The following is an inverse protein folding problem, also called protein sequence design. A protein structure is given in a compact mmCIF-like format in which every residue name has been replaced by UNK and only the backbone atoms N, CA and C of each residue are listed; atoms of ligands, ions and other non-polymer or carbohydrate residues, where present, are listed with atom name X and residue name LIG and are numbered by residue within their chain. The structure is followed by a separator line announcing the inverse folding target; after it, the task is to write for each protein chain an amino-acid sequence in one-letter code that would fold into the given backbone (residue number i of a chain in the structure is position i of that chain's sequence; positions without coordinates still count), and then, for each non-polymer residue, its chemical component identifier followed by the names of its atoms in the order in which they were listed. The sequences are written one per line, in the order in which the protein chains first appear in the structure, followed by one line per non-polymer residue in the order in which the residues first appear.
data_IF_377378400723
#
_entry.id   IF_377378400723
#
_cell.length_a   1.000
_cell.length_b   1.000
_cell.length_c   1.000
_cell.angle_alpha   90.00
_cell.angle_beta   90.00
_cell.angle_gamma   90.00
#
_symmetry.space_group_name_H-M   'P 1'
#
loop_
_entity.id
_entity.type
_entity.pdbx_description
1 polymer ?
#
# COMPACT_ATOMS: atom_id res chain seq x y z
N UNK A 1 8.63 -13.34 -18.16
CA UNK A 1 7.68 -12.52 -17.03
C UNK A 1 8.92 -11.82 -16.22
N UNK A 2 9.54 -10.44 -16.47
CA UNK A 2 10.14 -9.51 -15.64
C UNK A 2 10.42 -8.36 -15.93
N UNK A 3 10.67 -7.25 -15.49
CA UNK A 3 10.61 -5.68 -15.16
C UNK A 3 9.75 -4.96 -15.74
N UNK A 4 9.53 -4.05 -14.33
CA UNK A 4 9.18 -2.72 -14.39
C UNK A 4 9.46 -1.93 -12.54
N UNK A 5 10.73 -2.03 -12.75
CA UNK A 5 11.51 -1.07 -11.10
C UNK A 5 10.38 0.34 -11.48
N UNK A 6 9.47 0.63 -11.36
CA UNK A 6 8.54 2.05 -11.50
C UNK A 6 7.36 1.92 -9.91
N UNK A 7 7.69 1.43 -9.16
CA UNK A 7 7.21 1.11 -7.97
C UNK A 7 6.97 2.38 -7.30
N UNK A 8 7.44 3.51 -7.79
CA UNK A 8 7.33 4.45 -6.43
C UNK A 8 6.13 5.34 -6.29
N UNK A 9 5.23 5.54 -7.46
CA UNK A 9 4.28 6.26 -7.76
C UNK A 9 2.82 6.45 -8.57
N UNK A 10 2.56 4.70 -8.90
CA UNK A 10 1.84 4.31 -9.83
C UNK A 10 0.33 3.48 -9.34
N UNK A 11 -0.73 3.67 -9.97
CA UNK A 11 -2.31 2.78 -10.08
C UNK A 11 -2.09 1.98 -10.34
N UNK A 12 -2.40 1.11 -9.12
CA UNK A 12 -2.57 -0.95 -9.50
C UNK A 12 -3.79 -1.28 -9.94
N UNK A 13 -3.86 -2.25 -11.06
CA UNK A 13 -4.91 -2.67 -11.16
C UNK A 13 -4.97 -3.68 -10.39
N UNK A 14 -6.57 -4.11 -9.71
CA UNK A 14 -6.54 -5.46 -9.05
C UNK A 14 -6.83 -6.97 -9.88
N UNK A 15 -6.24 -7.80 -9.32
CA UNK A 15 -6.17 -9.03 -9.89
C UNK A 15 -7.05 -9.42 -11.12
N UNK A 16 -8.41 -9.25 -10.96
CA UNK A 16 -9.43 -9.28 -12.21
C UNK A 16 -9.55 -8.40 -13.32
N UNK A 17 -8.97 -7.57 -12.79
CA UNK A 17 -8.81 -5.51 -14.11
C UNK A 17 -10.02 -4.73 -13.85
N UNK A 18 -11.02 -5.35 -12.78
CA UNK A 18 -11.89 -4.31 -12.31
C UNK A 18 -12.27 -3.15 -11.92
N UNK A 19 -10.64 -3.47 -11.21
CA UNK A 19 -10.75 -1.96 -10.24
C UNK A 19 -9.00 -1.69 -10.61
N UNK A 20 -8.95 -0.17 -9.97
CA UNK A 20 -7.66 0.83 -10.00
C UNK A 20 -7.39 1.11 -8.54
N UNK A 21 -6.36 0.81 -7.68
CA UNK A 21 -5.95 1.20 -6.78
C UNK A 21 -5.09 2.45 -6.31
N UNK A 22 -4.42 3.63 -5.85
CA UNK A 22 -3.96 4.61 -6.11
C UNK A 22 -3.24 5.53 -4.53
N UNK A 23 -2.79 5.76 -4.02
CA UNK A 23 -2.59 7.39 -3.60
C UNK A 23 -2.70 8.36 -4.05
N UNK A 24 -3.52 9.13 -3.95
CA UNK A 24 -3.96 10.54 -4.07
C UNK A 24 -3.48 11.21 -3.11
N UNK A 25 -2.71 12.35 -3.88
CA UNK A 25 -1.95 13.76 -3.05
C UNK A 25 -2.34 14.84 -2.61
N UNK A 26 -3.55 15.20 -2.68
CA UNK A 26 -4.68 16.46 -2.54
C UNK A 26 -4.39 16.69 -0.53
N UNK A 27 -2.89 16.70 -0.42
CA UNK A 27 -2.67 17.23 0.92
C UNK A 27 -1.98 16.11 1.52
N UNK A 28 -2.32 15.42 2.74
CA UNK A 28 -1.95 14.13 3.36
C UNK A 28 -1.94 13.23 2.42
N UNK A 29 -1.05 12.34 1.56
CA UNK A 29 -1.57 10.81 1.12
C UNK A 29 -2.58 9.93 1.36
N UNK A 30 -3.04 9.74 1.12
CA UNK A 30 -4.16 8.32 1.17
C UNK A 30 -4.55 7.72 0.24
N UNK A 31 -5.01 6.23 0.46
CA UNK A 31 -5.03 5.37 -0.79
C UNK A 31 -6.72 5.76 -1.13
N UNK A 32 -6.80 5.15 -2.52
CA UNK A 32 -8.22 5.38 -3.43
C UNK A 32 -8.67 4.21 -4.25
N UNK A 33 -10.00 3.49 -4.48
CA UNK A 33 -9.99 2.92 -4.87
C UNK A 33 -11.20 3.28 -5.84
N UNK A 34 -11.18 2.58 -7.32
CA UNK A 34 -11.79 3.12 -8.40
C UNK A 34 -11.84 2.11 -9.09
N UNK A 35 -12.95 2.13 -9.53
CA UNK A 35 -13.70 1.14 -10.65
C UNK A 35 -12.74 1.54 -12.03
N UNK A 36 -12.58 0.21 -13.22
CA UNK A 36 -11.96 0.04 -13.93
C UNK A 36 -12.88 1.36 -15.32
N UNK A 37 -13.89 1.58 -15.28
CA UNK A 37 -14.69 2.69 -16.16
C UNK A 37 -14.54 3.91 -15.15
N UNK A 38 -13.93 4.05 -14.24
CA UNK A 38 -13.67 5.63 -13.61
C UNK A 38 -14.86 5.90 -12.52
N UNK A 39 -15.47 5.11 -12.23
CA UNK A 39 -16.87 5.15 -11.06
C UNK A 39 -16.63 4.69 -10.29
N UNK A 40 -17.02 5.10 -9.02
CA UNK A 40 -17.05 4.75 -7.63
C UNK A 40 -15.88 4.67 -7.16
N UNK A 41 -14.75 6.03 -7.28
CA UNK A 41 -13.62 6.70 -6.83
C UNK A 41 -14.37 6.26 -5.49
N UNK A 42 -13.47 5.73 -4.40
CA UNK A 42 -13.65 5.73 -3.01
C UNK A 42 -12.36 5.89 -2.18
N UNK A 43 -12.50 7.06 -1.02
CA UNK A 43 -11.06 6.61 0.50
C UNK A 43 -11.43 5.48 0.52
N UNK A 44 -10.02 4.86 0.78
CA UNK A 44 -10.12 3.14 1.41
C UNK A 44 -9.29 3.72 3.21
N UNK A 45 -8.67 4.35 3.00
CA UNK A 45 -7.52 4.47 4.19
C UNK A 45 -7.89 6.26 4.91
N UNK A 46 -8.07 6.17 6.20
CA UNK A 46 -8.45 7.59 7.08
C UNK A 46 -6.84 7.54 7.90
N UNK A 47 -5.80 8.00 7.33
CA UNK A 47 -4.76 7.83 8.01
C UNK A 47 -4.54 9.37 9.52
N UNK A 48 -5.56 9.96 10.08
CA UNK A 48 -5.45 11.18 10.95
C UNK A 48 -4.14 12.03 10.88
N UNK A 49 -3.82 11.89 9.76
CA UNK A 49 -2.46 13.57 9.91
C UNK A 49 -1.26 12.82 9.21
N UNK A 50 -1.09 11.28 9.13
CA UNK A 50 0.03 10.86 8.63
C UNK A 50 -0.43 10.73 6.96
N UNK A 51 0.62 9.86 6.50
CA UNK A 51 0.54 9.12 5.03
C UNK A 51 0.52 8.04 4.45
N UNK A 52 -0.41 7.72 3.36
CA UNK A 52 -0.36 6.07 3.10
C UNK A 52 0.13 6.54 1.91
N UNK A 53 1.21 5.24 1.51
CA UNK A 53 1.73 5.24 -0.01
C UNK A 53 2.00 3.80 -0.19
N UNK A 54 1.95 3.73 -1.38
CA UNK A 54 2.41 2.54 -2.34
C UNK A 54 1.86 1.13 -2.72
N UNK A 55 0.26 1.69 -2.75
CA UNK A 55 -0.69 0.24 -2.43
C UNK A 55 0.07 -0.35 -3.23
N UNK A 56 -0.37 -1.88 -3.06
CA UNK A 56 -0.26 -3.39 -3.75
C UNK A 56 -1.51 -4.01 -3.33
N UNK A 57 -2.10 -4.51 -4.83
CA UNK A 57 -3.11 -5.39 -4.21
C UNK A 57 -2.43 -6.59 -4.89
N UNK A 58 -3.29 -7.69 -3.16
CA UNK A 58 -2.76 -8.78 -3.32
C UNK A 58 -3.55 -9.91 -4.42
N UNK A 59 -3.05 -10.82 -4.65
CA UNK A 59 -3.25 -11.77 -6.07
C UNK A 59 -4.83 -12.03 -5.44
N UNK A 60 -5.01 -12.62 -4.35
CA UNK A 60 -6.11 -13.19 -4.38
C UNK A 60 -7.34 -12.02 -3.85
N UNK A 61 -6.62 -11.12 -4.55
CA UNK A 61 -8.11 -9.74 -4.25
C UNK A 61 -8.62 -9.35 -2.99
N UNK A 62 -7.90 -10.16 -1.78
CA UNK A 62 -8.65 -9.67 -0.59
C UNK A 62 -7.79 -8.50 0.16
N UNK A 63 -6.50 -8.25 0.57
CA UNK A 63 -5.86 -7.26 1.08
C UNK A 63 -5.67 -6.41 -0.06
N UNK A 64 -5.47 -4.96 0.60
CA UNK A 64 -4.36 -4.24 -0.52
C UNK A 64 -3.18 -4.26 0.06
N UNK A 65 -1.85 -3.90 0.49
CA UNK A 65 -0.52 -3.52 1.24
C UNK A 65 -0.51 -1.98 1.11
N UNK A 66 -0.15 -1.53 1.84
CA UNK A 66 0.28 -0.10 1.61
C UNK A 66 1.57 0.10 3.04
N UNK A 67 2.20 1.39 2.96
CA UNK A 67 2.76 1.86 4.22
C UNK A 67 2.30 3.18 4.63
N UNK A 68 2.53 3.21 5.78
CA UNK A 68 1.86 4.18 6.56
C UNK A 68 3.15 5.16 7.13
N UNK A 69 3.15 6.36 6.87
CA UNK A 69 4.87 7.43 7.30
C UNK A 69 4.15 8.22 7.74
N UNK A 70 4.88 8.31 9.15
CA UNK A 70 4.61 9.07 10.43
C UNK A 70 4.94 9.80 10.52
N UNK A 71 6.53 9.93 10.28
CA UNK A 71 7.67 10.93 9.89
C UNK A 71 8.35 10.94 11.57
N UNK A 72 8.25 9.38 12.08
CA UNK A 72 8.87 9.33 13.15
C UNK A 72 10.07 7.85 12.74
N UNK A 73 10.36 8.16 11.67
CA UNK A 73 11.44 6.90 11.54
C UNK A 73 11.04 5.09 11.60
N UNK A 74 9.95 5.52 11.96
CA UNK A 74 9.01 4.31 12.09
C UNK A 74 7.85 3.94 11.28
N UNK A 75 8.21 4.03 9.53
CA UNK A 75 7.02 3.66 8.47
C UNK A 75 6.76 2.18 8.28
N UNK A 76 5.74 2.08 8.60
CA UNK A 76 5.09 0.28 8.79
C UNK A 76 4.05 -0.38 7.78
N UNK A 77 4.49 -0.94 7.56
CA UNK A 77 3.64 -1.83 6.35
C UNK A 77 1.82 -2.30 6.83
N UNK A 78 1.04 -1.88 6.20
CA UNK A 78 -0.46 -2.07 6.81
C UNK A 78 -1.17 -3.06 5.28
N UNK A 79 -2.23 -3.80 5.82
CA UNK A 79 -3.20 -4.51 4.80
C UNK A 79 -4.11 -4.00 5.52
N UNK A 80 -5.22 -3.86 4.80
CA UNK A 80 -6.49 -3.00 4.51
C UNK A 80 -7.66 -3.85 3.24
N UNK A 81 -9.16 -4.56 3.41
CA UNK A 81 -9.67 -4.55 2.21
C UNK A 81 -9.84 -3.32 1.45
N UNK A 82 -10.44 -3.98 -0.15
CA UNK A 82 -10.45 -2.70 -0.47
C UNK A 82 -11.89 -2.11 -0.47
N UNK A 83 -12.81 -2.69 0.68
CA UNK A 83 -13.80 -2.31 1.43
C UNK A 83 -13.28 -1.24 2.36
N UNK A 84 -12.04 -0.76 2.76
CA UNK A 84 -11.74 0.04 3.52
C UNK A 84 -12.03 -0.56 4.98
N UNK A 85 -12.06 -1.92 5.43
CA UNK A 85 -12.47 -2.19 6.53
C UNK A 85 -11.25 -2.97 6.85
N UNK A 86 -10.85 -3.19 8.48
CA UNK A 86 -10.06 -4.28 8.48
C UNK A 86 -8.59 -4.09 8.36
N UNK A 87 -8.02 -2.77 8.46
CA UNK A 87 -7.12 -2.04 8.36
C UNK A 87 -5.79 -2.76 9.68
N UNK A 88 -4.78 -3.33 9.02
CA UNK A 88 -3.68 -4.32 10.09
C UNK A 88 -2.18 -4.01 9.91
N UNK A 89 -1.11 -2.97 11.37
CA UNK A 89 -0.24 -3.18 10.94
C UNK A 89 0.63 -5.05 10.79
N UNK A 90 1.40 -4.84 9.62
CA UNK A 90 1.89 -6.31 9.64
C UNK A 90 3.33 -6.35 9.89
N UNK A 91 4.14 -5.32 10.10
CA UNK A 91 5.62 -5.31 10.63
C UNK A 91 5.77 -5.18 11.69
N UNK A 92 5.08 -4.17 12.32
CA UNK A 92 5.13 -3.86 13.73
C UNK A 92 6.53 -4.31 14.77
N UNK A 93 7.65 -3.25 13.82
CA UNK A 93 9.22 -3.19 14.01
C UNK A 93 9.26 -1.65 14.56
N UNK A 94 10.46 -1.65 15.04
CA UNK A 94 11.21 -0.05 14.39
C UNK A 94 12.22 0.26 13.35
N UNK A 95 12.05 0.37 12.88
CA UNK A 95 12.76 0.26 11.04
C UNK A 95 11.67 0.44 10.31
N UNK A 96 12.18 1.26 9.56
CA UNK A 96 11.28 1.62 8.18
C UNK A 96 10.53 0.51 7.39
N UNK A 97 9.56 0.24 7.05
CA UNK A 97 9.07 -0.06 6.34
C UNK A 97 8.66 -0.04 4.72
N UNK A 98 9.25 -0.06 3.65
CA UNK A 98 8.52 0.56 2.33
C UNK A 98 8.29 -0.68 0.95
N UNK A 99 7.44 0.18 0.24
CA UNK A 99 7.13 -0.39 -1.04
C UNK A 99 6.82 -2.27 -0.99
N UNK A 100 5.61 -2.03 -0.13
CA UNK A 100 5.36 -3.22 -0.06
C UNK A 100 4.81 -4.06 -1.47
N UNK A 101 5.13 -5.56 -1.67
CA UNK A 101 4.70 -5.67 -2.83
C UNK A 101 4.47 -7.55 -2.57
N UNK A 102 3.33 -7.56 -3.15
CA UNK A 102 2.86 -9.33 -3.22
C UNK A 102 3.54 -10.57 -3.99
N UNK A 103 4.55 -11.56 -2.82
CA UNK A 103 4.79 -12.41 -3.39
C UNK A 103 3.80 -13.86 -3.25
N UNK A 104 2.69 -14.41 -4.23
CA UNK A 104 2.05 -15.10 -3.87
C UNK A 104 1.21 -14.63 -3.09
N UNK A 105 -0.51 -15.74 -2.31
CA UNK A 105 -0.99 -15.75 -1.62
C UNK A 105 -0.95 -14.65 -0.59
N UNK A 106 0.19 -14.78 0.55
CA UNK A 106 0.34 -14.85 2.04
C UNK A 106 1.57 -14.08 2.53
N UNK A 107 2.19 -13.41 1.28
CA UNK A 107 3.81 -13.20 1.47
C UNK A 107 3.67 -11.93 0.89
N UNK A 108 4.64 -10.88 1.77
CA UNK A 108 4.61 -9.52 1.07
C UNK A 108 6.34 -9.58 1.32
N UNK A 109 6.90 -9.22 0.20
CA UNK A 109 8.26 -8.24 0.17
C UNK A 109 8.30 -6.91 0.51
N UNK A 110 9.14 -6.02 0.95
CA UNK A 110 9.47 -4.69 1.62
C UNK A 110 10.60 -4.72 1.38
N UNK A 111 11.06 -3.49 1.19
CA UNK A 111 12.40 -2.32 1.56
C UNK A 111 12.03 -2.20 3.14
N UNK A 112 13.63 -2.73 3.87
CA UNK A 112 13.71 -2.30 5.35
C UNK A 112 15.16 -1.20 5.64
N UNK A 113 14.23 -0.39 6.21
CA UNK A 113 15.91 0.54 6.49
C UNK A 113 16.60 -0.55 7.44
N UNK A 114 18.14 -0.87 7.32
CA UNK A 114 18.91 -1.31 7.81
C UNK A 114 19.73 -0.72 8.91
N UNK A 115 19.47 -0.55 10.02
CA UNK A 115 20.26 0.09 11.03
C UNK A 115 21.64 0.20 10.63
N UNK A 116 22.52 1.38 10.65
CA UNK A 116 24.01 1.51 10.43
C UNK A 116 24.57 0.78 11.18
N UNK A 117 25.52 -0.18 10.26
CA UNK A 117 26.71 -1.48 10.61
C UNK A 117 27.77 -0.11 10.96
N UNK A 118 27.65 -0.06 12.75
CA UNK A 118 29.26 0.48 13.18
C UNK A 118 30.28 -0.31 13.02
#
# INVERSE_FOLDING_TARGET
MTTHPQEDFTPTWSPDGKQIVNSKRDGKPEIYVVNDDATGLKRITFSHGFSSYNPAWSPDKKPIAYYLEKGDGKDQLYVIKPGGSGAKNVTNDTLNNYFPGWIGKNKIMYSQDLPDKN
#
